data_IF_773060618459
#
_entry.id   IF_773060618459
#
_cell.length_a   1.000
_cell.length_b   1.000
_cell.length_c   1.000
_cell.angle_alpha   90.00
_cell.angle_beta   90.00
_cell.angle_gamma   90.00
#
_symmetry.space_group_name_H-M   'P 1'
#
loop_
_entity.id
_entity.type
_entity.pdbx_description
1 polymer ?
#
# COMPACT_ATOMS: atom_id res chain seq x y z
N UNK A 1 11.95 -11.06 0.43
CA UNK A 1 12.62 -9.87 0.30
C UNK A 1 12.61 -9.16 1.30
N UNK A 2 13.00 -7.77 1.27
CA UNK A 2 13.19 -6.60 2.84
C UNK A 2 11.46 -6.06 2.46
N UNK A 3 10.90 -5.97 3.84
CA UNK A 3 10.23 -4.67 3.48
C UNK A 3 9.70 -4.64 5.03
N UNK A 4 9.52 -3.21 4.99
CA UNK A 4 9.13 -2.65 6.45
C UNK A 4 7.40 -2.87 6.18
N UNK A 5 6.63 -3.16 7.71
CA UNK A 5 4.97 -3.14 7.98
C UNK A 5 5.07 -1.69 7.80
N UNK A 6 3.17 -1.11 7.72
CA UNK A 6 2.73 -0.27 7.91
C UNK A 6 1.98 -0.30 9.09
N UNK A 7 1.82 0.90 9.72
CA UNK A 7 0.86 1.46 11.07
C UNK A 7 0.27 2.14 10.60
N UNK A 8 -0.64 2.41 11.85
CA UNK A 8 -1.93 3.33 11.69
C UNK A 8 -3.34 3.17 11.40
N UNK A 9 -3.88 3.47 10.24
CA UNK A 9 -5.11 3.46 10.06
C UNK A 9 -5.81 1.95 9.20
N UNK A 10 -4.70 0.94 9.97
CA UNK A 10 -5.07 -0.59 8.90
C UNK A 10 -6.33 -0.91 8.72
N UNK A 11 -7.62 -0.44 9.81
CA UNK A 11 -8.74 -0.99 9.39
C UNK A 11 -9.65 -0.05 8.25
N UNK A 12 -9.14 0.90 7.79
CA UNK A 12 -9.82 1.85 6.40
C UNK A 12 -8.95 1.41 5.81
N UNK A 13 -7.65 1.01 5.66
CA UNK A 13 -7.24 0.58 4.48
C UNK A 13 -7.65 -0.76 3.51
N UNK A 14 -7.72 -1.73 4.94
CA UNK A 14 -8.27 -2.79 5.06
C UNK A 14 -9.98 -2.65 4.07
N UNK A 15 -11.03 -1.72 4.62
CA UNK A 15 -12.04 -1.42 4.25
C UNK A 15 -11.71 -0.60 2.68
N UNK A 16 -11.06 -0.07 2.44
CA UNK A 16 -10.72 0.79 1.10
C UNK A 16 -10.15 -0.58 0.05
N UNK A 17 -9.39 -1.31 0.74
CA UNK A 17 -9.07 -2.56 -0.40
C UNK A 17 -10.32 -3.98 -0.68
N UNK A 18 -10.98 -3.90 0.31
CA UNK A 18 -12.23 -4.89 -0.22
C UNK A 18 -13.16 -4.16 -0.93
N UNK A 19 -13.76 -2.38 -0.85
CA UNK A 19 -14.28 -1.71 -1.75
C UNK A 19 -13.62 -1.88 -3.31
N UNK A 20 -12.48 -1.49 -3.64
CA UNK A 20 -11.59 -2.14 -4.60
C UNK A 20 -11.42 -3.10 -5.27
N UNK A 21 -11.43 -4.29 -4.63
CA UNK A 21 -11.46 -5.65 -4.60
C UNK A 21 -13.38 -6.15 -5.33
N UNK A 22 -13.86 -5.35 -4.51
CA UNK A 22 -15.30 -5.33 -4.83
C UNK A 22 -15.61 -5.17 -6.44
N UNK A 23 -14.98 -3.62 -7.09
CA UNK A 23 -15.06 -3.23 -8.06
C UNK A 23 -14.41 -3.61 -9.32
N UNK A 24 -13.26 -4.27 -9.14
CA UNK A 24 -12.65 -5.14 -9.91
C UNK A 24 -13.07 -6.39 -10.29
N UNK A 25 -14.04 -6.86 -9.48
CA UNK A 25 -14.83 -8.14 -9.58
C UNK A 25 -15.99 -7.78 -10.66
N UNK A 26 -16.19 -6.62 -10.36
CA UNK A 26 -17.43 -6.29 -10.82
C UNK A 26 -17.35 -5.95 -12.15
N UNK A 27 -16.06 -5.69 -12.96
CA UNK A 27 -15.26 -5.67 -14.17
C UNK A 27 -14.69 -6.91 -14.74
N UNK A 28 -15.10 -7.52 -14.05
CA UNK A 28 -14.87 -9.04 -14.30
C UNK A 28 -13.30 -9.67 -14.43
N UNK A 29 -12.19 -9.22 -14.00
CA UNK A 29 -10.70 -9.30 -14.08
C UNK A 29 -10.58 -10.11 -12.64
N UNK A 30 -10.12 -10.80 -13.11
CA UNK A 30 -9.35 -12.17 -11.95
C UNK A 30 -8.22 -11.73 -11.35
N UNK A 31 -8.12 -11.81 -10.14
CA UNK A 31 -6.57 -11.44 -9.22
C UNK A 31 -7.57 -12.82 -8.79
N UNK A 32 -5.50 -12.92 -7.45
CA UNK A 32 -5.82 -13.70 -6.46
C UNK A 32 -6.44 -13.06 -4.56
N UNK A 33 -7.51 -13.82 -4.46
CA UNK A 33 -7.72 -13.33 -2.92
C UNK A 33 -7.15 -14.03 -2.01
N UNK A 34 -6.16 -13.00 -1.37
CA UNK A 34 -5.32 -12.86 0.01
C UNK A 34 -5.29 -11.74 0.34
N UNK A 35 -5.49 -12.12 1.81
CA UNK A 35 -5.62 -11.08 2.69
C UNK A 35 -4.84 -9.81 2.42
N UNK A 36 -4.85 -9.14 2.63
CA UNK A 36 -4.09 -8.00 2.47
C UNK A 36 -2.65 -7.54 3.48
N UNK A 37 -1.57 -8.22 3.32
CA UNK A 37 -0.39 -7.78 4.29
C UNK A 37 0.07 -6.53 3.81
N UNK A 38 -0.42 -5.19 4.28
CA UNK A 38 0.02 -4.12 4.24
C UNK A 38 1.78 -3.81 4.58
N UNK A 39 2.68 -3.42 3.97
CA UNK A 39 4.37 -3.25 3.86
C UNK A 39 4.59 -2.09 2.43
N UNK A 40 5.25 -1.67 2.90
CA UNK A 40 6.58 -1.18 1.87
C UNK A 40 8.01 -1.86 1.56
N UNK A 41 7.87 -2.62 0.46
CA UNK A 41 9.08 -3.17 -0.06
C UNK A 41 10.25 -2.15 -0.15
N UNK A 42 11.40 -2.78 0.26
CA UNK A 42 12.56 -1.58 0.39
C UNK A 42 13.58 -2.04 -0.21
N UNK A 43 13.28 -3.87 -0.12
CA UNK A 43 14.49 -4.38 -1.30
C UNK A 43 14.20 -5.77 -1.68
N UNK A 44 14.78 -6.25 -2.83
CA UNK A 44 14.65 -7.49 -3.01
C UNK A 44 15.86 -8.40 -3.44
N UNK A 45 15.98 -9.22 -3.27
CA UNK A 45 17.34 -10.19 -3.07
C UNK A 45 17.48 -10.71 -4.53
N UNK A 46 18.47 -10.63 -4.91
CA UNK A 46 18.88 -11.11 -5.89
C UNK A 46 18.92 -12.91 -5.89
N UNK A 47 18.68 -13.54 -7.36
CA UNK A 47 18.52 -15.04 -7.08
C UNK A 47 19.74 -15.66 -6.60
N UNK A 48 21.10 -15.06 -6.24
CA UNK A 48 21.88 -15.87 -5.21
C UNK A 48 22.13 -15.03 -4.03
N UNK A 49 21.74 -14.06 -3.39
CA UNK A 49 22.31 -13.32 -2.84
C UNK A 49 21.28 -12.78 -1.86
N UNK A 50 20.88 -13.48 -0.49
CA UNK A 50 19.76 -13.32 0.30
C UNK A 50 20.56 -12.74 1.21
N UNK A 51 22.05 -13.03 1.54
CA UNK A 51 22.80 -12.31 2.76
C UNK A 51 22.52 -10.74 3.13
N UNK A 52 22.80 -10.44 1.53
CA UNK A 52 22.94 -8.75 1.51
C UNK A 52 21.34 -8.20 2.08
N UNK A 53 20.20 -8.88 1.96
CA UNK A 53 19.11 -8.52 2.58
C UNK A 53 19.17 -8.64 3.77
N UNK A 54 19.38 -9.38 4.60
CA UNK A 54 19.96 -9.63 6.18
C UNK A 54 20.39 -9.07 6.99
N UNK A 55 21.75 -8.74 6.28
CA UNK A 55 22.22 -7.21 6.91
C UNK A 55 21.94 -5.69 6.73
N UNK A 56 21.05 -5.53 5.47
CA UNK A 56 20.40 -4.61 5.71
C UNK A 56 18.93 -4.28 6.54
N UNK A 57 18.46 -6.07 6.60
CA UNK A 57 17.56 -5.87 7.42
C UNK A 57 17.80 -5.48 8.78
N UNK A 58 19.00 -6.12 9.40
CA UNK A 58 19.88 -6.05 10.80
C UNK A 58 19.81 -4.18 11.40
N UNK A 59 20.91 -3.85 9.85
CA UNK A 59 21.06 -2.49 9.83
C UNK A 59 19.42 -0.83 9.76
N UNK A 60 18.53 -1.55 9.97
CA UNK A 60 17.41 -1.09 9.87
C UNK A 60 16.40 -1.81 11.13
N UNK A 61 16.91 -2.31 11.80
CA UNK A 61 16.38 -2.46 12.96
C UNK A 61 15.88 -1.92 13.97
N UNK A 62 15.13 -1.39 14.98
CA UNK A 62 14.41 -0.07 15.25
C UNK A 62 14.23 0.99 14.61
N UNK A 63 14.15 1.26 13.08
CA UNK A 63 13.66 1.86 12.29
C UNK A 63 12.67 2.28 12.31
N UNK A 64 12.11 2.93 12.83
CA UNK A 64 10.78 3.96 12.61
C UNK A 64 10.65 5.11 11.43
N UNK A 65 10.03 4.70 10.68
CA UNK A 65 9.36 5.78 9.35
C UNK A 65 9.18 6.84 10.06
N UNK A 66 8.97 7.73 9.11
CA UNK A 66 8.15 9.30 9.42
C UNK A 66 6.61 8.71 8.70
N UNK A 67 5.64 9.30 9.57
CA UNK A 67 4.27 9.54 9.40
C UNK A 67 4.16 9.76 8.16
N UNK A 68 2.95 9.77 7.44
CA UNK A 68 2.53 10.00 5.90
C UNK A 68 1.16 10.18 6.01
N UNK A 69 0.16 11.01 5.11
CA UNK A 69 -1.11 10.69 4.78
C UNK A 69 -1.14 10.27 3.34
N UNK A 70 -2.27 9.07 2.70
CA UNK A 70 -1.98 8.36 1.96
C UNK A 70 -2.81 9.56 1.30
N UNK A 71 -3.01 10.60 -0.21
CA UNK A 71 -3.72 11.31 -0.45
C UNK A 71 -4.48 10.84 -1.49
N UNK A 72 -3.68 9.79 -2.31
CA UNK A 72 -4.21 9.36 -3.88
C UNK A 72 -4.13 7.85 -3.59
N UNK A 73 -5.19 7.30 -4.40
CA UNK A 73 -5.23 5.48 -4.90
C UNK A 73 -4.45 5.85 -6.20
N UNK A 74 -3.89 4.92 -6.89
CA UNK A 74 -3.46 4.83 -8.24
C UNK A 74 -3.62 3.70 -8.68
N UNK A 75 -3.96 3.29 -9.90
CA UNK A 75 -3.87 2.49 -10.83
C UNK A 75 -3.14 2.45 -11.66
N UNK A 76 -2.03 1.36 -11.55
CA UNK A 76 -0.63 1.15 -12.30
C UNK A 76 -0.78 0.35 -13.06
N UNK A 77 -0.21 0.48 -14.54
CA UNK A 77 0.36 -0.35 -15.24
C UNK A 77 1.69 -0.74 -15.02
N UNK A 78 2.41 -2.28 -15.18
CA UNK A 78 3.49 -2.46 -15.01
C UNK A 78 3.90 -3.18 -16.50
N UNK A 79 5.15 -3.34 -16.21
CA UNK A 79 5.92 -4.40 -17.06
C UNK A 79 5.36 -5.58 -17.21
N UNK A 80 5.12 -6.59 -18.22
CA UNK A 80 4.74 -7.87 -17.90
C UNK A 80 5.64 -8.92 -17.85
N UNK A 81 5.69 -9.63 -16.77
CA UNK A 81 6.63 -10.82 -16.35
C UNK A 81 7.52 -11.16 -17.56
N UNK A 82 8.72 -11.60 -17.41
CA UNK A 82 9.82 -11.96 -18.64
C UNK A 82 9.83 -10.93 -19.58
N UNK A 83 9.31 -9.49 -19.87
CA UNK A 83 10.09 -8.06 -20.17
C UNK A 83 11.55 -8.22 -19.86
N UNK A 84 12.71 -7.83 -20.83
CA UNK A 84 13.92 -7.84 -20.67
C UNK A 84 13.96 -6.26 -19.53
N UNK A 85 14.33 -6.43 -19.27
CA UNK A 85 15.03 -5.47 -17.99
C UNK A 85 14.85 -5.16 -16.57
N UNK A 86 14.36 -4.09 -16.26
CA UNK A 86 13.80 -3.48 -15.01
C UNK A 86 12.02 -3.67 -14.67
N UNK A 87 11.30 -3.82 -13.73
CA UNK A 87 9.95 -3.09 -13.71
C UNK A 87 10.12 -1.81 -13.93
N UNK A 88 9.16 -1.27 -15.04
CA UNK A 88 8.16 -0.03 -14.90
C UNK A 88 7.41 -0.25 -14.52
N UNK A 89 6.68 0.79 -13.68
CA UNK A 89 5.38 1.54 -13.19
C UNK A 89 5.06 2.91 -14.10
N UNK A 90 3.64 2.37 -14.60
CA UNK A 90 3.19 4.13 -15.29
C UNK A 90 1.41 4.30 -14.68
N UNK A 91 1.71 5.67 -13.88
CA UNK A 91 0.07 5.60 -13.27
C UNK A 91 -1.01 5.64 -15.06
N UNK A 92 -1.77 4.96 -14.21
CA UNK A 92 -3.15 4.86 -15.67
C UNK A 92 -3.98 6.24 -15.36
N UNK A 93 -4.22 5.71 -13.64
CA UNK A 93 -5.04 6.51 -13.85
C UNK A 93 -5.25 6.92 -11.96
N UNK A 94 -5.43 8.18 -11.23
CA UNK A 94 -5.66 8.09 -9.76
C UNK A 94 -6.69 8.84 -9.42
N UNK A 95 -7.12 8.38 -8.16
CA UNK A 95 -8.25 8.96 -7.09
C UNK A 95 -8.04 10.06 -5.96
N UNK A 96 -8.49 10.83 -5.35
CA UNK A 96 -8.04 11.78 -4.37
C UNK A 96 -8.52 10.73 -2.94
N UNK A 97 -8.51 10.86 -2.31
CA UNK A 97 -8.71 10.10 -1.08
C UNK A 97 -9.56 10.96 -0.18
N UNK A 98 -10.61 11.17 0.03
CA UNK A 98 -11.67 12.10 0.59
C UNK A 98 -10.58 11.45 2.17
N UNK A 99 -10.74 13.53 3.07
CA UNK A 99 -10.11 13.27 4.67
C UNK A 99 -11.41 13.07 5.41
N UNK A 100 -11.23 12.08 6.12
CA UNK A 100 -12.35 12.03 6.82
C UNK A 100 -12.65 13.24 7.81
N UNK A 101 -13.83 13.88 7.17
CA UNK A 101 -14.67 14.67 8.21
C UNK A 101 -14.38 14.33 9.70
N UNK A 102 -13.87 15.06 10.70
CA UNK A 102 -13.87 15.31 11.82
C UNK A 102 -15.27 15.40 12.44
N UNK A 103 -15.61 14.75 13.51
CA UNK A 103 -17.09 14.49 14.08
C UNK A 103 -17.70 15.80 14.16
N UNK A 104 -18.50 15.93 13.68
CA UNK A 104 -18.81 17.92 14.24
C UNK A 104 -19.39 17.84 15.49
N UNK A 105 -18.63 18.85 16.20
CA UNK A 105 -18.58 18.76 17.87
C UNK A 105 -20.00 19.26 17.86
N UNK A 106 -20.59 18.36 19.16
CA UNK A 106 -22.51 18.50 19.79
C UNK A 106 -22.45 20.62 19.68
N UNK A 107 -23.85 20.34 19.41
CA UNK A 107 -24.25 22.10 19.39
C UNK A 107 -24.56 22.19 21.01
N UNK A 108 -23.64 23.67 20.94
CA UNK A 108 -23.83 24.28 22.45
C UNK A 108 -25.01 24.07 22.30
N UNK A 109 -25.67 23.91 23.75
CA UNK A 109 -26.77 24.22 24.45
C UNK A 109 -27.20 26.09 24.13
N UNK A 110 -28.11 26.52 23.65
CA UNK A 110 -28.63 28.00 23.11
C UNK A 110 -28.62 28.05 24.86
N UNK A 111 -28.36 29.09 25.13
CA UNK A 111 -28.54 29.98 26.58
C UNK A 111 -29.51 30.85 26.82
#
# INVERSE_FOLDING_TARGET
VLWSGIEGDLDQLHELTGAVRARVRECGVAFPERPLRPHLTLARARRHDSASVTAAGARLDGFTGRPWRTERLHLVASTVRGHPGHRRYQDVDAWVLATPTPPRPPASPDS
#
